data_IF_804000331006
#
_entry.id   IF_804000331006
#
_cell.length_a   1.000
_cell.length_b   1.000
_cell.length_c   1.000
_cell.angle_alpha   90.00
_cell.angle_beta   90.00
_cell.angle_gamma   90.00
#
_symmetry.space_group_name_H-M   'P 1'
#
loop_
_entity.id
_entity.type
_entity.pdbx_description
1 polymer ?
#
# COMPACT_ATOMS: atom_id res chain seq x y z
N UNK A 1 49.42 28.37 -12.07
CA UNK A 1 48.60 28.28 -11.12
C UNK A 1 47.47 27.69 -11.77
N UNK A 2 46.98 26.16 -11.69
CA UNK A 2 46.27 25.36 -12.49
C UNK A 2 44.72 25.04 -11.50
N UNK A 3 43.77 25.43 -12.21
CA UNK A 3 42.73 24.67 -11.02
C UNK A 3 42.17 23.62 -12.46
N UNK A 4 42.19 22.74 -10.90
CA UNK A 4 42.06 20.51 -11.02
C UNK A 4 40.59 20.98 -10.47
N UNK A 5 39.43 21.32 -11.37
CA UNK A 5 37.92 20.81 -11.02
C UNK A 5 37.96 19.66 -11.36
N UNK A 6 37.53 18.58 -10.22
CA UNK A 6 37.14 17.75 -10.09
C UNK A 6 35.57 17.47 -10.74
N UNK A 7 35.62 16.28 -11.83
CA UNK A 7 34.07 16.22 -12.12
C UNK A 7 33.14 15.31 -10.91
N UNK A 8 32.30 15.96 -10.65
CA UNK A 8 31.16 15.89 -9.34
C UNK A 8 30.13 15.56 -10.21
N UNK A 9 30.01 14.56 -11.08
CA UNK A 9 29.05 13.75 -11.85
C UNK A 9 27.92 12.47 -11.52
N UNK A 10 26.98 12.69 -10.97
CA UNK A 10 26.42 11.44 -10.07
C UNK A 10 26.39 10.45 -10.67
N UNK A 11 26.49 9.32 -10.45
CA UNK A 11 25.81 7.89 -10.53
C UNK A 11 24.38 8.34 -11.30
N UNK A 12 23.83 8.28 -11.50
CA UNK A 12 22.26 8.46 -12.34
C UNK A 12 22.28 7.12 -11.90
N UNK A 13 21.90 6.25 -10.60
CA UNK A 13 21.07 5.36 -10.91
C UNK A 13 19.62 4.89 -11.98
N UNK A 14 20.35 4.40 -12.71
CA UNK A 14 19.20 4.12 -14.14
C UNK A 14 18.03 3.45 -13.29
N UNK A 15 16.73 4.75 -12.89
CA UNK A 15 15.30 4.52 -11.80
C UNK A 15 14.83 3.90 -13.13
N UNK A 16 14.55 2.57 -13.15
CA UNK A 16 13.40 1.79 -13.90
C UNK A 16 12.22 2.89 -14.25
N UNK A 17 12.03 3.85 -15.43
CA UNK A 17 10.92 4.10 -15.23
C UNK A 17 9.70 2.96 -15.31
N UNK A 18 8.74 3.31 -14.77
CA UNK A 18 7.37 2.66 -14.10
C UNK A 18 6.74 2.45 -15.60
N UNK A 19 6.84 0.38 -15.74
CA UNK A 19 6.75 -0.09 -17.37
C UNK A 19 5.13 -0.14 -17.48
N UNK A 20 4.25 0.51 -18.25
CA UNK A 20 3.15 0.91 -19.05
C UNK A 20 2.17 0.18 -18.17
N UNK A 21 2.36 -1.26 -16.79
CA UNK A 21 1.33 -1.92 -16.40
C UNK A 21 1.27 -1.76 -15.08
N UNK A 22 2.16 -1.04 -14.38
CA UNK A 22 2.16 -1.33 -13.06
C UNK A 22 1.23 -0.43 -12.08
N UNK A 23 -0.04 -0.30 -12.07
CA UNK A 23 -0.73 0.51 -11.65
C UNK A 23 0.02 1.59 -10.16
N UNK A 24 0.12 2.22 -9.88
CA UNK A 24 0.36 2.42 -8.16
C UNK A 24 -0.39 1.45 -7.37
N UNK A 25 -1.68 2.02 -7.35
CA UNK A 25 -2.32 1.40 -6.25
C UNK A 25 -1.92 -0.31 -5.92
N UNK A 26 -2.12 -0.99 -7.32
CA UNK A 26 -1.54 -2.52 -7.17
C UNK A 26 -0.04 -2.88 -6.30
N UNK A 27 0.60 -1.63 -6.85
CA UNK A 27 2.16 -1.73 -6.02
C UNK A 27 1.86 -1.64 -4.83
N UNK A 28 1.08 -0.67 -3.94
CA UNK A 28 1.09 -0.08 -2.79
C UNK A 28 0.40 -1.40 -1.88
N UNK A 29 -1.33 -2.35 -2.57
CA UNK A 29 -1.23 -3.51 -2.29
C UNK A 29 -0.72 -4.79 -2.07
N UNK A 30 0.20 -5.24 -3.17
CA UNK A 30 1.34 -6.21 -3.16
C UNK A 30 1.62 -5.73 -2.31
N UNK A 31 2.30 -4.35 -1.85
CA UNK A 31 3.76 -4.48 -0.55
C UNK A 31 3.13 -4.81 0.66
N UNK A 32 1.43 -3.90 1.15
CA UNK A 32 0.95 -4.21 2.26
C UNK A 32 0.51 -5.78 2.37
N UNK A 33 0.25 -6.63 1.32
CA UNK A 33 0.05 -7.94 2.03
C UNK A 33 1.11 -8.68 2.03
N UNK A 34 2.20 -8.49 1.48
CA UNK A 34 3.34 -9.11 1.76
C UNK A 34 3.79 -8.44 3.27
N UNK A 35 3.95 -7.65 3.59
CA UNK A 35 4.29 -7.00 5.30
C UNK A 35 3.20 -7.60 6.22
N UNK A 36 1.98 -7.56 5.61
CA UNK A 36 0.74 -8.12 6.62
C UNK A 36 0.96 -9.99 6.57
N UNK A 37 1.51 -10.53 5.58
CA UNK A 37 1.82 -11.94 5.63
C UNK A 37 2.84 -12.04 6.24
N UNK A 38 3.97 -11.27 6.25
CA UNK A 38 5.02 -11.43 7.29
C UNK A 38 4.65 -11.62 8.54
N UNK A 39 4.32 -10.41 8.65
CA UNK A 39 3.24 -10.10 10.33
C UNK A 39 2.96 -11.30 10.95
N UNK A 40 1.87 -11.52 9.55
CA UNK A 40 1.09 -13.13 10.11
C UNK A 40 1.50 -13.93 10.38
N UNK A 41 2.56 -14.13 9.65
CA UNK A 41 3.20 -15.56 9.82
C UNK A 41 4.09 -15.65 10.98
N UNK A 42 4.75 -14.67 11.20
CA UNK A 42 5.86 -14.51 12.55
C UNK A 42 4.88 -14.40 14.09
N UNK A 43 3.37 -13.90 13.77
CA UNK A 43 2.53 -13.95 15.32
C UNK A 43 2.12 -15.66 14.85
N UNK A 44 1.85 -16.32 13.78
CA UNK A 44 1.47 -17.86 13.84
C UNK A 44 2.18 -18.46 15.04
N UNK A 45 3.76 -18.42 14.34
CA UNK A 45 4.43 -19.33 15.22
C UNK A 45 4.71 -18.36 16.48
N UNK A 46 4.62 -17.53 16.73
CA UNK A 46 4.48 -17.04 18.29
C UNK A 46 3.27 -18.13 18.68
N UNK A 47 1.95 -18.22 18.68
CA UNK A 47 0.88 -18.33 18.74
C UNK A 47 1.02 -20.02 19.36
N UNK A 48 1.46 -20.45 18.24
CA UNK A 48 1.83 -22.05 18.29
C UNK A 48 2.43 -22.36 19.25
N UNK A 49 3.68 -21.77 19.69
CA UNK A 49 4.49 -22.14 20.40
C UNK A 49 3.77 -22.03 21.62
N UNK A 50 2.92 -20.60 22.25
CA UNK A 50 2.21 -20.45 23.23
C UNK A 50 1.25 -20.64 23.94
N UNK A 51 0.41 -21.52 22.42
CA UNK A 51 -1.27 -21.46 22.85
C UNK A 51 -1.76 -22.51 21.64
N UNK A 52 -0.77 -23.18 20.89
CA UNK A 52 -0.74 -24.11 20.22
C UNK A 52 -1.72 -23.88 18.91
N UNK A 53 -2.86 -24.64 18.26
CA UNK A 53 -3.46 -24.30 16.68
C UNK A 53 -4.53 -23.32 17.16
N UNK A 54 -5.30 -23.13 18.74
CA UNK A 54 -6.32 -22.06 18.45
C UNK A 54 -5.89 -20.43 18.11
N UNK A 55 -4.64 -20.58 19.18
CA UNK A 55 -4.18 -19.15 19.15
C UNK A 55 -3.43 -19.12 17.22
N UNK A 56 -3.28 -19.90 16.72
CA UNK A 56 -2.35 -19.84 15.06
C UNK A 56 -4.13 -19.23 14.26
N UNK A 57 -5.22 -20.49 14.26
CA UNK A 57 -6.46 -20.05 13.88
C UNK A 57 -6.91 -18.41 14.15
N UNK A 58 -6.74 -17.75 15.99
CA UNK A 58 -7.22 -16.55 16.10
C UNK A 58 -6.24 -15.45 15.30
N UNK A 59 -4.86 -15.93 15.40
CA UNK A 59 -4.12 -14.79 14.46
C UNK A 59 -4.29 -14.85 13.23
N UNK A 60 -4.47 -16.07 12.46
CA UNK A 60 -4.97 -16.33 11.17
C UNK A 60 -6.47 -15.31 10.92
N UNK A 61 -7.20 -15.30 11.35
CA UNK A 61 -8.40 -14.94 11.39
C UNK A 61 -8.47 -13.27 11.48
N UNK A 62 -8.04 -12.82 12.83
CA UNK A 62 -7.60 -11.43 12.76
C UNK A 62 -6.98 -10.41 11.86
N UNK A 63 -6.35 -11.42 11.33
CA UNK A 63 -5.30 -10.93 10.15
C UNK A 63 -6.30 -11.01 8.50
N UNK A 64 -7.12 -11.92 8.48
CA UNK A 64 -7.77 -11.90 7.35
C UNK A 64 -8.68 -10.90 7.34
N UNK A 65 -9.57 -10.16 8.51
CA UNK A 65 -10.24 -9.64 8.82
C UNK A 65 -9.97 -8.59 8.10
N UNK A 66 -8.66 -8.21 8.63
CA UNK A 66 -7.81 -6.67 8.56
C UNK A 66 -7.33 -6.53 6.92
N UNK A 67 -6.72 -7.65 6.27
CA UNK A 67 -6.57 -7.71 4.99
C UNK A 67 -7.98 -7.40 4.29
N UNK A 68 -8.94 -7.59 4.50
CA UNK A 68 -10.41 -7.62 3.68
C UNK A 68 -10.67 -6.56 3.42
N UNK A 69 -10.59 -5.86 4.76
CA UNK A 69 -11.52 -4.57 4.91
C UNK A 69 -10.30 -3.50 4.23
N UNK A 70 -8.76 -3.67 4.80
CA UNK A 70 -8.59 -2.55 4.08
C UNK A 70 -7.46 -3.01 2.74
N UNK A 71 -7.60 -4.22 1.93
CA UNK A 71 -7.35 -4.27 0.87
C UNK A 71 -8.56 -4.27 -0.11
N UNK A 72 -10.01 -4.33 0.29
CA UNK A 72 -11.31 -3.65 -0.49
C UNK A 72 -11.06 -1.76 -0.67
N UNK A 73 -10.28 -1.12 -0.04
CA UNK A 73 -10.15 0.42 0.09
C UNK A 73 -9.51 0.76 -0.76
N UNK A 74 -8.17 -0.14 -0.95
CA UNK A 74 -7.21 -0.07 -2.09
C UNK A 74 -7.77 -0.41 -3.16
N UNK A 75 -8.58 -1.57 -3.39
CA UNK A 75 -8.86 -1.81 -4.42
C UNK A 75 -9.98 -0.99 -4.83
N UNK A 76 -10.63 0.01 -4.24
CA UNK A 76 -12.14 1.06 -4.81
C UNK A 76 -11.04 2.19 -5.15
N UNK A 77 -10.19 2.12 -4.23
CA UNK A 77 -9.06 3.72 -4.82
C UNK A 77 -8.77 3.09 -6.26
N UNK A 78 -7.96 2.00 -6.69
CA UNK A 78 -7.28 1.86 -8.10
C UNK A 78 -8.47 1.51 -9.16
N UNK A 79 -9.93 1.47 -9.03
CA UNK A 79 -11.10 1.48 -9.48
C UNK A 79 -11.66 2.62 -10.03
N UNK A 80 -12.23 3.77 -8.63
CA UNK A 80 -12.11 5.16 -8.96
C UNK A 80 -11.46 6.06 -8.68
N UNK A 81 -10.49 5.97 -8.27
CA UNK A 81 -9.25 6.87 -8.56
C UNK A 81 -8.77 7.58 -9.99
N UNK A 82 -8.60 6.89 -10.28
CA UNK A 82 -8.64 7.16 -12.33
C UNK A 82 -9.12 8.44 -13.14
N UNK A 83 -10.70 7.95 -12.49
CA UNK A 83 -11.22 7.79 -13.46
C UNK A 83 -12.65 9.14 -13.51
N UNK A 84 -12.94 9.81 -11.94
CA UNK A 84 -13.33 10.49 -11.27
C UNK A 84 -12.79 11.20 -9.76
N UNK A 85 -12.52 12.04 -9.94
CA UNK A 85 -11.39 12.72 -8.83
C UNK A 85 -12.33 12.86 -7.61
N UNK A 86 -13.69 13.83 -8.40
CA UNK A 86 -14.82 14.26 -7.93
C UNK A 86 -15.65 13.52 -7.27
N UNK A 87 -15.88 12.46 -7.91
CA UNK A 87 -16.94 11.34 -7.29
C UNK A 87 -16.09 10.37 -5.99
N UNK A 88 -14.83 10.20 -6.52
CA UNK A 88 -13.63 9.37 -5.70
C UNK A 88 -13.92 9.08 -4.21
N UNK A 89 -14.08 10.45 -3.74
CA UNK A 89 -14.45 11.02 -2.27
C UNK A 89 -15.79 10.14 -1.93
N UNK A 90 -16.61 10.65 -2.37
CA UNK A 90 -18.01 10.28 -1.94
C UNK A 90 -17.82 8.23 -2.44
N UNK A 91 -17.13 7.77 -3.33
CA UNK A 91 -17.20 6.47 -3.06
C UNK A 91 -16.36 6.19 -1.63
N UNK A 92 -15.35 6.67 -1.44
CA UNK A 92 -14.68 6.11 -0.05
C UNK A 92 -15.53 6.34 0.87
N UNK A 93 -16.01 7.52 1.12
CA UNK A 93 -17.13 7.47 2.20
C UNK A 93 -18.60 6.39 2.20
N UNK A 94 -18.52 5.61 1.08
CA UNK A 94 -19.49 4.93 1.15
C UNK A 94 -19.46 3.88 1.24
N UNK A 95 -17.64 3.37 0.72
CA UNK A 95 -16.85 2.16 1.51
C UNK A 95 -16.49 2.16 3.02
N UNK A 96 -16.27 3.49 3.14
CA UNK A 96 -15.99 3.46 4.68
C UNK A 96 -17.26 3.11 5.55
N UNK A 97 -18.60 3.35 5.28
CA UNK A 97 -20.12 3.12 5.79
C UNK A 97 -20.28 1.89 5.68
N UNK A 98 -19.75 0.99 4.34
CA UNK A 98 -19.48 -0.84 4.29
C UNK A 98 -18.44 -0.90 5.24
N UNK A 99 -17.70 -0.35 5.44
CA UNK A 99 -16.50 -1.54 6.32
C UNK A 99 -16.66 -1.58 8.14
N UNK A 100 -17.75 -0.02 8.33
CA UNK A 100 -17.95 -0.12 9.68
C UNK A 100 -19.38 -1.37 9.50
N UNK A 101 -20.39 -1.08 9.10
CA UNK A 101 -21.58 -2.20 8.72
C UNK A 101 -20.91 -3.85 8.92
N UNK A 102 -19.89 -3.91 7.64
CA UNK A 102 -19.27 -4.79 7.67
C UNK A 102 -18.76 -5.62 8.47
N UNK A 103 -17.49 -4.58 9.45
CA UNK A 103 -17.27 -5.40 10.40
C UNK A 103 -17.88 -5.53 11.98
N UNK A 104 -19.08 -4.73 11.99
CA UNK A 104 -20.16 -4.64 12.93
C UNK A 104 -21.21 -6.58 12.74
N UNK A 105 -21.41 -6.37 11.53
CA UNK A 105 -21.99 -8.02 10.90
C UNK A 105 -21.25 -8.95 11.43
N UNK A 106 -20.16 -9.04 10.79
CA UNK A 106 -19.21 -10.52 11.16
C UNK A 106 -18.97 -10.21 12.31
N UNK A 107 -18.57 -9.35 13.26
CA UNK A 107 -18.45 -10.00 14.82
C UNK A 107 -19.93 -10.22 15.53
N UNK A 108 -20.63 -9.50 15.45
CA UNK A 108 -21.79 -10.08 15.90
C UNK A 108 -22.43 -11.43 15.46
N UNK A 109 -22.60 -11.70 14.23
CA UNK A 109 -22.78 -13.14 12.85
C UNK A 109 -21.87 -14.20 13.92
N UNK A 110 -20.39 -13.52 13.93
CA UNK A 110 -19.78 -14.99 14.47
C UNK A 110 -19.67 -14.90 16.01
N UNK A 111 -19.84 -14.17 16.40
CA UNK A 111 -19.83 -14.16 18.42
C UNK A 111 -18.68 -14.21 18.66
N UNK A 112 -18.10 -14.89 20.03
CA UNK A 112 -17.16 -15.34 20.04
C UNK A 112 -17.16 -16.91 20.46
N UNK A 113 -16.63 -17.21 19.16
CA UNK A 113 -16.54 -18.96 19.33
C UNK A 113 -15.70 -18.99 20.23
N UNK A 114 -15.88 -20.79 20.48
CA UNK A 114 -14.84 -21.44 21.48
C UNK A 114 -13.56 -21.95 21.19
N UNK A 115 -13.04 -21.68 20.29
CA UNK A 115 -11.67 -21.97 19.50
C UNK A 115 -10.89 -20.42 19.37
N UNK A 116 -11.44 -19.64 20.03
CA UNK A 116 -11.11 -18.06 19.37
C UNK A 116 -10.39 -17.75 20.85
N UNK A 117 -9.04 -17.11 20.31
CA UNK A 117 -8.20 -16.51 21.58
C UNK A 117 -8.03 -15.49 21.73
N UNK A 118 -9.15 -14.43 22.12
CA UNK A 118 -9.28 -12.91 22.41
C UNK A 118 -7.68 -12.68 22.20
N UNK A 119 -7.06 -12.46 22.94
CA UNK A 119 -5.84 -12.26 23.00
C UNK A 119 -5.19 -11.93 21.58
N UNK A 120 -4.55 -13.22 21.26
CA UNK A 120 -3.93 -13.50 19.67
C UNK A 120 -5.16 -12.86 18.92
N UNK A 121 -5.87 -12.70 18.80
CA UNK A 121 -7.13 -11.98 18.14
C UNK A 121 -6.83 -10.52 17.58
N UNK A 122 -6.84 -10.08 18.88
CA UNK A 122 -6.70 -8.81 19.20
C UNK A 122 -5.43 -7.75 18.50
N UNK A 123 -4.27 -9.14 19.36
CA UNK A 123 -3.12 -8.71 18.72
C UNK A 123 -2.58 -8.63 17.51
N UNK A 124 -2.98 -9.97 16.71
CA UNK A 124 -2.95 -9.85 15.10
C UNK A 124 -3.38 -8.53 14.46
N UNK A 125 -4.99 -8.37 15.11
CA UNK A 125 -5.79 -6.95 14.56
C UNK A 125 -4.49 -6.28 14.41
N UNK A 126 -4.36 -5.49 15.92
CA UNK A 126 -3.50 -4.32 16.05
C UNK A 126 -2.20 -4.17 15.15
N UNK A 127 -1.50 -5.15 15.03
CA UNK A 127 -0.15 -5.50 14.39
C UNK A 127 -0.21 -5.30 13.16
N UNK A 128 -1.05 -6.00 12.74
CA UNK A 128 -1.38 -6.39 11.10
C UNK A 128 -2.26 -4.83 10.59
N UNK A 129 -3.01 -4.24 11.34
CA UNK A 129 -3.80 -2.88 11.08
C UNK A 129 -2.35 -1.15 11.13
N UNK A 130 -1.69 -1.93 12.22
CA UNK A 130 -0.20 -1.15 12.12
C UNK A 130 0.55 -1.06 11.27
N UNK A 131 1.05 -2.42 11.08
CA UNK A 131 2.14 -2.29 9.91
C UNK A 131 1.56 -2.00 8.58
N UNK A 132 0.63 -2.33 8.24
CA UNK A 132 -0.66 -2.23 6.74
C UNK A 132 -0.55 -0.63 6.87
N UNK A 133 -0.77 0.12 7.82
CA UNK A 133 -1.61 1.54 7.59
C UNK A 133 -0.05 2.13 7.37
N UNK A 134 1.04 1.62 7.87
CA UNK A 134 2.78 2.33 7.99
C UNK A 134 3.19 2.22 6.91
N UNK A 135 2.82 1.08 6.20
CA UNK A 135 3.44 0.26 4.75
C UNK A 135 2.79 1.12 3.59
N UNK A 136 1.22 1.63 3.82
CA UNK A 136 0.54 1.89 2.66
C UNK A 136 0.83 3.50 2.78
N UNK A 137 1.00 4.35 4.38
CA UNK A 137 1.29 5.74 4.26
C UNK A 137 2.44 6.41 3.49
N UNK A 138 3.81 4.93 3.69
CA UNK A 138 5.37 5.38 3.23
C UNK A 138 5.32 5.12 1.55
N UNK A 139 4.43 4.09 1.22
CA UNK A 139 4.81 3.60 -0.16
C UNK A 139 3.77 4.69 -1.28
N UNK A 140 2.50 4.97 -0.60
CA UNK A 140 2.11 6.23 -0.96
C UNK A 140 2.84 7.69 -1.07
N UNK A 141 3.38 7.81 0.36
CA UNK A 141 4.41 8.91 0.12
C UNK A 141 5.13 8.98 -1.18
N UNK A 142 5.79 7.97 -0.87
CA UNK A 142 7.21 7.80 -1.89
C UNK A 142 6.93 7.67 -3.40
N UNK A 143 5.49 7.33 -3.75
CA UNK A 143 5.09 7.08 -5.01
C UNK A 143 5.05 8.62 -5.62
N UNK A 144 4.45 9.48 -4.60
CA UNK A 144 4.14 11.40 -5.12
C UNK A 144 5.05 11.73 -5.51
N UNK A 145 5.97 11.45 -4.74
CA UNK A 145 7.71 11.91 -4.60
C UNK A 145 8.37 11.68 -5.88
N UNK A 146 8.01 10.42 -6.55
CA UNK A 146 8.18 10.12 -8.05
C UNK A 146 7.44 10.85 -8.91
N UNK A 147 6.33 10.66 -8.66
CA UNK A 147 5.39 11.39 -9.97
C UNK A 147 6.01 12.98 -10.30
N UNK A 148 6.72 13.68 -9.81
CA UNK A 148 6.38 15.25 -9.57
C UNK A 148 8.02 15.42 -9.86
N UNK A 149 8.79 14.33 -9.78
CA UNK A 149 10.41 14.53 -10.40
C UNK A 149 10.90 13.99 -11.98
N UNK A 150 9.47 13.61 -12.47
CA UNK A 150 9.92 13.62 -13.97
C UNK A 150 10.63 14.88 -14.86
N UNK A 151 11.75 14.76 -15.27
CA UNK A 151 12.63 15.80 -16.21
C UNK A 151 11.28 15.99 -17.10
N UNK A 152 10.95 17.61 -17.04
CA UNK A 152 10.54 18.24 -18.47
C UNK A 152 11.53 18.36 -19.38
N UNK A 153 11.05 17.52 -20.20
CA UNK A 153 11.36 17.45 -21.34
C UNK A 153 11.85 18.69 -22.49
N UNK A 154 13.21 19.14 -22.59
CA UNK A 154 13.32 20.59 -22.92
C UNK A 154 12.64 20.70 -24.57
N UNK A 155 12.04 21.82 -24.38
CA UNK A 155 11.21 21.87 -26.15
C UNK A 155 12.17 22.04 -26.85
N UNK A 156 12.08 20.82 -28.53
CA UNK A 156 12.64 20.79 -29.39
C UNK A 156 13.26 21.93 -29.71
N UNK A 157 14.46 22.56 -30.04
CA UNK A 157 15.23 23.23 -30.63
C UNK A 157 14.30 23.69 -31.78
N UNK A 158 13.78 25.24 -31.59
CA UNK A 158 13.08 25.76 -32.61
C UNK A 158 14.39 25.53 -33.80
N UNK A 159 13.80 24.86 -35.32
CA UNK A 159 14.94 24.65 -36.39
C UNK A 159 15.35 26.11 -36.75
N UNK A 160 17.14 26.37 -36.63
CA UNK A 160 17.80 27.17 -37.54
C UNK A 160 17.25 27.06 -38.82
N UNK A 161 15.97 27.96 -39.10
CA UNK A 161 15.58 28.44 -40.12
C UNK A 161 17.02 29.03 -41.14
N UNK A 162 17.50 28.48 -42.26
CA UNK A 162 18.12 28.93 -43.10
C UNK A 162 17.04 29.54 -44.04
N UNK A 163 17.17 31.20 -43.31
CA UNK A 163 16.79 32.08 -44.41
C UNK A 163 17.64 32.43 -46.05
N UNK A 164 16.99 32.39 -46.89
CA UNK A 164 17.95 32.95 -48.32
C UNK A 164 17.80 34.44 -48.47
N UNK A 165 19.07 34.29 -48.95
CA UNK A 165 19.29 36.12 -49.67
C UNK A 165 20.37 35.55 -50.22
#
# INVERSE_FOLDING_TARGET
MKDKRAPVGAVRGLVAASGPDATPWLNILKKCLLVAAAATAALAIGALIVTGWPGVGSVVFGSVVVVAFFGLSLLVGHIYGSKNPSGAIGVFMVTYLVKIVGFAAILFTLGTPTWLNGPWFATAGVVVVLLWQATEVVTFSRQRLQLYNDPVEPPPAAGSGTGPA
#
